data_IF_006125274957
#
_entry.id   IF_006125274957
#
_cell.length_a   1.000
_cell.length_b   1.000
_cell.length_c   1.000
_cell.angle_alpha   90.00
_cell.angle_beta   90.00
_cell.angle_gamma   90.00
#
_symmetry.space_group_name_H-M   'P 1'
#
loop_
_entity.id
_entity.type
_entity.pdbx_description
1 polymer ?
#
# COMPACT_ATOMS: atom_id res chain seq x y z
N UNK A 1 -6.75 -21.19 -6.96
CA UNK A 1 -7.16 -22.28 -6.45
C UNK A 1 -6.18 -22.11 -4.85
N UNK A 2 -5.87 -20.98 -4.52
CA UNK A 2 -4.87 -20.96 -3.54
C UNK A 2 -4.05 -21.58 -2.97
N UNK A 3 -3.70 -22.37 -3.89
CA UNK A 3 -2.33 -22.97 -3.63
C UNK A 3 -0.87 -22.61 -3.38
N UNK A 4 -0.11 -22.67 -2.22
CA UNK A 4 0.97 -22.12 -1.93
C UNK A 4 2.24 -22.38 -2.86
N UNK A 5 2.49 -22.04 -4.02
CA UNK A 5 3.62 -22.21 -4.88
C UNK A 5 5.15 -22.19 -4.67
N UNK A 6 5.21 -21.21 -3.52
CA UNK A 6 6.77 -21.20 -2.99
C UNK A 6 6.93 -20.13 -1.86
N UNK A 7 7.82 -19.81 -0.81
CA UNK A 7 8.02 -19.44 -0.17
C UNK A 7 9.47 -18.41 -0.11
N UNK A 8 9.35 -17.05 -0.15
CA UNK A 8 10.55 -16.05 -0.16
C UNK A 8 10.85 -15.51 1.24
N UNK A 9 12.70 -16.07 1.79
CA UNK A 9 12.52 -15.39 2.96
C UNK A 9 13.33 -14.00 2.46
N UNK A 10 12.97 -12.69 3.44
CA UNK A 10 13.56 -11.79 3.34
C UNK A 10 14.80 -11.50 4.58
N UNK A 11 15.96 -11.50 3.72
CA UNK A 11 17.11 -11.47 4.88
C UNK A 11 16.57 -10.30 5.65
N UNK A 12 16.93 -10.24 6.76
CA UNK A 12 17.35 -9.16 7.64
C UNK A 12 15.96 -8.46 7.33
N UNK A 13 14.61 -8.86 7.63
CA UNK A 13 13.36 -8.35 7.98
C UNK A 13 12.92 -8.78 9.18
N UNK A 14 12.00 -7.85 9.80
CA UNK A 14 11.34 -8.14 11.12
C UNK A 14 10.43 -8.18 11.00
N UNK A 15 9.10 -9.21 10.88
CA UNK A 15 7.95 -8.36 11.39
C UNK A 15 7.03 -8.31 12.50
N UNK A 16 7.28 -7.36 12.75
CA UNK A 16 6.23 -6.46 13.67
C UNK A 16 4.95 -6.22 13.56
N UNK A 17 4.66 -5.50 12.37
CA UNK A 17 3.32 -5.73 12.22
C UNK A 17 3.03 -5.56 10.75
N UNK A 18 3.29 -6.03 9.60
CA UNK A 18 3.23 -5.91 8.49
C UNK A 18 1.73 -6.20 7.87
N UNK A 19 1.66 -4.98 7.46
CA UNK A 19 0.09 -4.65 6.42
C UNK A 19 0.16 -4.36 5.20
N UNK A 20 0.82 -3.45 4.61
CA UNK A 20 0.19 -3.72 3.32
C UNK A 20 2.06 -3.90 2.18
N UNK A 21 1.33 -4.20 1.35
CA UNK A 21 2.33 -4.61 -0.10
C UNK A 21 1.85 -4.15 -0.96
N UNK A 22 3.12 -3.04 -1.11
CA UNK A 22 3.03 -2.54 -3.33
C UNK A 22 4.13 -2.56 -4.38
N UNK A 23 3.68 -2.72 -5.50
CA UNK A 23 5.18 -2.77 -6.26
C UNK A 23 5.00 -1.37 -6.62
N UNK A 24 6.45 -1.28 -7.34
CA UNK A 24 6.53 0.47 -7.99
C UNK A 24 7.91 -0.04 -8.61
N UNK A 25 8.15 1.18 -9.44
CA UNK A 25 9.81 1.46 -9.26
C UNK A 25 10.80 1.84 -8.10
N UNK A 26 11.65 1.66 -7.98
CA UNK A 26 12.94 1.95 -7.07
C UNK A 26 14.12 2.75 -7.33
N UNK A 27 15.34 2.44 -7.06
CA UNK A 27 16.68 2.71 -7.34
C UNK A 27 17.04 2.50 -8.48
N UNK A 28 17.17 1.46 -9.60
CA UNK A 28 17.13 0.92 -10.89
C UNK A 28 16.29 1.26 -11.51
N UNK A 29 16.25 1.91 -12.42
CA UNK A 29 15.43 2.37 -13.42
C UNK A 29 14.94 0.92 -14.31
N UNK A 30 13.94 1.37 -14.57
CA UNK A 30 13.14 0.45 -15.51
C UNK A 30 13.25 -1.18 -14.31
N UNK A 31 13.16 -1.04 -13.49
CA UNK A 31 13.08 -2.06 -12.53
C UNK A 31 12.14 -1.76 -11.75
N UNK A 32 11.01 -3.25 -11.06
CA UNK A 32 10.43 -3.03 -9.95
C UNK A 32 11.26 -3.61 -8.74
N UNK A 33 10.34 -3.17 -7.94
CA UNK A 33 10.78 -3.25 -6.20
C UNK A 33 9.26 -3.74 -5.57
N UNK A 34 9.41 -4.80 -5.06
CA UNK A 34 8.41 -4.86 -3.78
C UNK A 34 8.41 -4.05 -2.37
N UNK A 35 8.02 -3.76 -2.19
CA UNK A 35 7.63 -2.66 -1.12
C UNK A 35 6.63 -3.41 -0.01
N UNK A 36 7.23 -3.36 1.22
CA UNK A 36 6.47 -4.42 2.41
C UNK A 36 6.85 -3.30 3.45
N UNK A 37 5.42 -2.98 4.30
CA UNK A 37 4.97 -1.93 4.79
C UNK A 37 5.08 -2.42 6.22
N UNK A 38 6.06 -2.15 7.02
CA UNK A 38 5.73 -2.60 8.33
C UNK A 38 5.73 -1.35 9.83
N UNK A 39 4.28 -1.35 9.51
CA UNK A 39 3.74 0.16 9.55
C UNK A 39 2.40 -0.21 10.46
N UNK A 40 1.72 -1.08 11.20
CA UNK A 40 1.27 -0.82 11.38
C UNK A 40 1.39 -0.79 13.05
N UNK A 41 0.36 0.01 14.26
CA UNK A 41 0.30 -0.14 15.57
C UNK A 41 -0.84 0.43 15.88
N UNK A 42 -1.59 -0.57 16.20
CA UNK A 42 -3.08 -0.77 16.72
C UNK A 42 -3.14 0.10 18.24
N UNK A 43 -2.42 0.57 18.90
CA UNK A 43 -2.07 1.16 19.62
C UNK A 43 -1.38 2.22 19.96
N UNK A 44 -1.00 2.97 18.75
CA UNK A 44 -0.41 4.26 17.98
C UNK A 44 0.96 4.38 19.20
N UNK A 45 1.83 3.59 19.79
CA UNK A 45 2.82 3.45 20.22
C UNK A 45 4.27 3.54 19.57
N UNK A 46 4.63 3.15 18.00
CA UNK A 46 5.77 2.99 17.90
C UNK A 46 6.27 4.42 17.37
N UNK A 47 7.40 4.67 17.39
CA UNK A 47 8.31 6.17 17.21
C UNK A 47 8.62 6.12 16.02
N UNK A 48 8.93 5.11 15.53
CA UNK A 48 9.31 4.82 13.71
C UNK A 48 8.43 3.06 13.55
N UNK A 49 8.28 3.58 12.26
CA UNK A 49 8.13 2.21 11.27
C UNK A 49 9.19 2.11 9.93
N UNK A 50 8.49 0.70 9.32
CA UNK A 50 9.79 0.58 8.25
C UNK A 50 8.82 0.27 7.34
N UNK A 51 9.82 0.41 5.92
CA UNK A 51 9.63 -0.21 4.84
C UNK A 51 10.45 -0.86 4.65
N UNK A 52 10.59 -2.33 3.98
CA UNK A 52 11.53 -2.92 3.60
C UNK A 52 11.15 -2.83 1.57
N UNK A 53 12.25 -2.75 1.03
CA UNK A 53 12.08 -2.45 -0.06
C UNK A 53 13.27 -3.41 -1.02
N UNK A 54 12.58 -4.58 -1.91
CA UNK A 54 13.84 -5.12 -2.36
C UNK A 54 13.45 -5.43 -4.44
N UNK A 55 14.48 -5.93 -4.83
CA UNK A 55 13.92 -6.06 -5.80
C UNK A 55 13.19 -6.73 -6.06
N UNK A 56 11.81 -6.47 -7.07
CA UNK A 56 11.14 -7.96 -7.78
C UNK A 56 11.71 -8.71 -8.13
N UNK A 57 11.89 -10.11 -7.23
CA UNK A 57 12.54 -11.51 -8.04
C UNK A 57 11.82 -11.97 -9.54
N UNK A 58 12.49 -12.71 -9.91
CA UNK A 58 12.24 -12.81 -11.03
C UNK A 58 11.52 -14.27 -11.31
N UNK A 59 11.58 -15.29 -10.05
CA UNK A 59 11.18 -16.23 -10.03
C UNK A 59 11.10 -16.61 -8.56
N UNK A 60 10.30 -17.60 -8.07
CA UNK A 60 10.20 -18.22 -6.78
C UNK A 60 11.24 -19.05 -6.11
N UNK A 61 12.29 -19.24 -6.79
CA UNK A 61 13.42 -19.62 -6.68
C UNK A 61 14.70 -18.82 -6.76
N UNK A 62 14.30 -17.36 -7.09
CA UNK A 62 15.59 -16.92 -6.80
C UNK A 62 15.65 -16.11 -5.48
N UNK A 63 16.86 -16.32 -5.11
CA UNK A 63 17.69 -15.90 -3.67
C UNK A 63 17.31 -14.09 -3.61
N UNK A 64 16.88 -13.57 -2.80
CA UNK A 64 16.81 -12.33 -2.33
C UNK A 64 18.54 -11.76 -2.13
N UNK A 65 18.70 -11.07 -2.69
CA UNK A 65 19.88 -10.09 -2.79
C UNK A 65 19.82 -9.17 -1.64
N UNK A 66 20.22 -7.49 -1.95
CA UNK A 66 19.80 -6.39 -0.41
C UNK A 66 18.80 -6.59 -0.57
N UNK A 67 18.15 -6.23 0.63
CA UNK A 67 16.95 -5.44 1.11
C UNK A 67 17.48 -4.51 1.69
N UNK A 68 16.70 -3.23 1.02
CA UNK A 68 17.13 -2.12 1.91
C UNK A 68 15.53 -1.79 3.25
N UNK A 69 16.20 -1.15 4.27
CA UNK A 69 15.72 -1.11 5.14
C UNK A 69 14.98 0.68 4.96
N UNK A 70 13.70 1.32 5.19
CA UNK A 70 13.66 2.65 5.16
C UNK A 70 12.61 2.85 6.44
N UNK A 71 13.44 3.47 7.30
CA UNK A 71 12.71 3.59 8.85
C UNK A 71 12.65 5.17 8.24
N UNK A 72 10.85 5.52 8.99
CA UNK A 72 10.53 6.78 8.90
C UNK A 72 9.63 6.89 10.32
N UNK A 73 9.22 8.04 10.45
CA UNK A 73 7.97 8.73 11.56
C UNK A 73 7.44 9.32 11.37
N UNK A 74 5.94 9.38 11.39
CA UNK A 74 5.10 10.42 11.47
C UNK A 74 5.30 11.82 12.50
N UNK A 75 5.01 13.04 11.22
CA UNK A 75 5.36 14.06 11.97
C UNK A 75 4.64 15.11 13.03
N UNK A 76 3.31 14.07 13.54
CA UNK A 76 2.51 14.59 14.48
C UNK A 76 2.26 13.41 15.33
N UNK A 77 3.16 12.45 15.52
CA UNK A 77 3.14 11.45 16.44
C UNK A 77 2.77 10.12 15.89
N UNK A 78 2.71 9.18 16.72
CA UNK A 78 2.85 7.61 15.79
C UNK A 78 1.43 7.12 15.71
N UNK A 79 0.66 6.50 14.67
CA UNK A 79 -0.25 6.35 14.06
C UNK A 79 -0.49 4.71 13.47
N UNK A 80 -1.83 4.25 13.46
CA UNK A 80 -1.95 3.13 13.10
C UNK A 80 -2.40 3.49 11.22
N UNK A 81 -1.35 2.59 10.86
CA UNK A 81 -1.69 2.75 9.13
C UNK A 81 -1.92 1.49 8.73
N UNK A 82 -2.26 1.05 8.02
CA UNK A 82 -2.17 -0.23 6.76
C UNK A 82 -2.45 0.24 5.51
N UNK A 83 -2.20 0.89 4.82
CA UNK A 83 -2.41 1.25 3.29
C UNK A 83 -1.24 1.87 2.71
N UNK A 84 -0.54 1.54 1.95
CA UNK A 84 0.58 2.05 1.20
C UNK A 84 0.11 2.50 -0.66
N UNK A 85 0.88 3.74 -0.83
CA UNK A 85 1.08 3.77 -2.65
C UNK A 85 2.32 3.77 -3.04
N UNK A 86 3.07 3.34 -3.78
CA UNK A 86 3.89 3.82 -4.49
C UNK A 86 3.82 4.34 -5.88
N UNK A 87 3.75 5.50 -5.65
CA UNK A 87 3.65 6.30 -7.18
C UNK A 87 4.61 5.99 -8.47
N UNK A 88 4.34 5.15 -9.16
CA UNK A 88 5.12 5.12 -10.57
C UNK A 88 5.68 6.02 -11.32
N UNK A 89 4.86 7.25 -11.12
CA UNK A 89 5.99 8.68 -12.07
C UNK A 89 6.45 9.42 -11.10
N UNK A 90 6.59 9.48 -9.64
CA UNK A 90 7.30 10.23 -9.08
C UNK A 90 8.42 9.51 -7.95
N UNK A 91 8.10 7.63 -8.11
CA UNK A 91 8.61 6.66 -6.86
C UNK A 91 8.40 7.20 -5.73
N UNK A 92 7.65 8.39 -5.01
CA UNK A 92 7.15 8.52 -4.19
C UNK A 92 6.39 7.67 -3.25
N UNK A 93 6.45 7.21 -1.73
CA UNK A 93 6.03 6.12 -0.92
C UNK A 93 4.47 7.34 -0.57
N UNK A 94 3.50 6.66 -0.49
CA UNK A 94 2.23 7.08 0.23
C UNK A 94 1.67 6.37 1.27
N UNK A 95 1.62 6.91 2.70
CA UNK A 95 0.96 6.23 3.96
C UNK A 95 -0.18 6.94 4.27
N UNK A 96 -1.45 5.16 4.25
CA UNK A 96 -2.50 6.08 4.76
C UNK A 96 -3.06 5.96 6.03
N UNK A 97 -3.09 6.54 6.81
CA UNK A 97 -3.76 6.13 8.74
C UNK A 97 -5.51 5.38 8.40
N UNK A 98 -5.22 4.57 9.80
CA UNK A 98 -6.45 3.53 9.54
C UNK A 98 -7.66 4.31 10.60
N UNK A 99 -6.86 4.89 11.37
CA UNK A 99 -8.37 4.52 12.50
C UNK A 99 -8.92 5.85 12.86
N UNK A 100 -8.54 7.15 12.61
CA UNK A 100 -8.62 8.13 12.68
C UNK A 100 -10.34 8.42 11.78
N UNK A 101 -11.32 9.28 12.62
CA UNK A 101 -12.51 9.66 11.53
C UNK A 101 -12.18 10.18 10.28
N UNK A 102 -11.49 10.41 10.11
CA UNK A 102 -10.86 11.28 9.04
C UNK A 102 -9.49 10.43 8.81
N UNK A 103 -9.09 9.59 8.30
CA UNK A 103 -7.28 9.15 8.06
C UNK A 103 -6.60 10.38 7.24
N UNK A 104 -5.28 10.52 7.81
CA UNK A 104 -4.23 11.56 7.49
C UNK A 104 -3.49 10.72 6.55
N UNK A 105 -3.42 11.21 5.39
CA UNK A 105 -2.40 10.87 4.21
C UNK A 105 -0.90 11.51 4.18
N UNK A 106 0.21 10.57 3.83
CA UNK A 106 1.58 11.17 4.18
C UNK A 106 2.26 11.10 3.11
N UNK A 107 3.38 11.59 3.00
CA UNK A 107 4.19 11.33 2.05
C UNK A 107 5.86 10.96 2.30
N UNK A 108 6.20 10.09 1.83
CA UNK A 108 7.58 9.70 1.92
C UNK A 108 8.36 9.81 0.30
N UNK A 109 9.27 11.08 0.54
CA UNK A 109 9.66 11.46 -0.90
C UNK A 109 10.91 10.46 -1.58
N UNK A 110 10.73 10.32 -3.35
CA UNK A 110 11.76 9.86 -3.21
C UNK A 110 13.13 11.04 -3.56
N UNK A 111 14.53 10.42 -3.60
CA UNK A 111 14.60 9.13 -3.04
C UNK A 111 14.58 8.79 -1.36
N UNK A 112 14.06 7.68 -1.22
CA UNK A 112 14.17 7.48 0.53
C UNK A 112 15.74 7.28 1.05
N UNK A 113 15.63 7.94 2.19
CA UNK A 113 16.97 7.24 2.82
C UNK A 113 17.03 6.25 3.58
N UNK A 114 18.40 5.24 3.08
CA UNK A 114 17.89 3.99 3.93
C UNK A 114 19.03 4.15 5.27
N UNK A 115 19.91 5.13 5.61
CA UNK A 115 20.45 5.25 6.50
C UNK A 115 20.20 6.21 8.23
N UNK A 116 19.31 7.11 7.35
CA UNK A 116 18.52 7.77 8.10
C UNK A 116 16.88 7.46 9.02
N UNK A 117 16.03 7.85 9.80
CA UNK A 117 14.82 8.09 10.34
C UNK A 117 14.40 9.41 9.29
N UNK A 118 13.73 8.78 8.24
CA UNK A 118 12.90 9.85 7.70
C UNK A 118 11.79 10.77 8.23
N UNK A 119 11.27 12.17 8.98
CA UNK A 119 10.14 12.03 8.67
C UNK A 119 9.10 12.20 7.81
N UNK A 120 7.96 12.02 7.59
CA UNK A 120 6.92 12.03 6.62
C UNK A 120 6.46 13.35 6.22
N UNK A 121 6.23 13.57 5.13
CA UNK A 121 5.72 14.98 4.82
C UNK A 121 3.93 14.86 5.02
N UNK A 122 3.06 15.74 6.17
CA UNK A 122 1.76 15.33 5.60
C UNK A 122 1.16 16.03 5.04
N UNK A 123 -0.15 15.50 4.18
CA UNK A 123 -0.86 16.02 3.07
C UNK A 123 -2.19 15.87 3.42
N UNK A 124 -2.86 15.94 4.60
CA UNK A 124 -3.61 16.76 5.40
C UNK A 124 -4.93 14.98 5.53
N UNK A 125 -5.88 15.68 5.86
CA UNK A 125 -7.09 13.92 5.63
C UNK A 125 -8.12 13.71 4.61
N UNK A 126 -8.29 12.68 4.70
CA UNK A 126 -9.31 11.82 3.57
C UNK A 126 -10.48 12.20 4.44
N UNK A 127 -11.25 11.75 3.80
CA UNK A 127 -13.04 11.89 4.50
C UNK A 127 -13.47 10.11 4.76
N UNK A 128 -12.61 9.09 5.44
CA UNK A 128 -12.47 7.84 5.25
C UNK A 128 -11.75 7.34 6.70
N UNK A 129 -12.86 5.94 6.95
CA UNK A 129 -12.15 5.31 8.46
C UNK A 129 -11.53 4.20 8.12
N UNK A 130 -11.46 3.63 8.72
CA UNK A 130 -10.95 2.17 8.79
C UNK A 130 -10.27 1.60 7.56
N UNK A 131 -9.41 2.96 7.31
CA UNK A 131 -8.81 1.88 5.38
C UNK A 131 -7.55 0.94 5.85
N UNK A 132 -7.96 -0.08 4.95
CA UNK A 132 -7.41 -1.59 5.04
C UNK A 132 -5.99 -1.61 4.27
N UNK A 133 -6.21 -0.89 2.48
CA UNK A 133 -5.36 -0.70 1.81
C UNK A 133 -5.63 0.19 0.38
N UNK A 134 -4.23 0.39 -0.25
CA UNK A 134 -4.70 0.94 -1.14
C UNK A 134 -3.84 0.90 -2.42
N UNK A 135 -3.84 0.90 -3.55
CA UNK A 135 -3.26 0.55 -4.65
C UNK A 135 -3.33 1.79 -5.74
N UNK A 136 -2.39 1.80 -6.65
CA UNK A 136 -2.07 2.56 -8.06
C UNK A 136 -2.22 1.55 -9.53
N UNK A 137 -2.69 2.48 -9.92
CA UNK A 137 -2.12 1.51 -11.27
C UNK A 137 -1.35 1.99 -11.77
N UNK A 138 -0.89 0.37 -13.04
CA UNK A 138 1.04 0.57 -13.74
C UNK A 138 1.47 1.92 -13.88
N UNK A 139 -0.17 2.81 -14.78
CA UNK A 139 0.83 3.63 -15.30
C UNK A 139 0.32 4.84 -14.51
N UNK A 140 -0.20 4.96 -13.38
CA UNK A 140 -0.32 5.84 -12.21
C UNK A 140 -1.70 6.80 -12.24
N UNK A 141 -2.34 6.48 -13.07
CA UNK A 141 -3.79 7.04 -13.61
C UNK A 141 -4.83 6.76 -13.22
N UNK A 142 -4.57 5.79 -12.10
CA UNK A 142 -6.22 5.85 -11.39
C UNK A 142 -5.70 4.99 -9.66
N UNK A 143 -5.91 5.54 -9.12
CA UNK A 143 -6.09 4.97 -7.52
C UNK A 143 -7.40 4.48 -6.79
N UNK A 144 -7.17 3.44 -5.95
CA UNK A 144 -7.98 2.72 -4.87
C UNK A 144 -7.89 2.46 -3.62
N UNK A 145 -8.79 3.00 -2.93
CA UNK A 145 -8.86 2.84 -1.58
C UNK A 145 -9.39 2.22 -1.16
N UNK A 146 -9.18 1.06 -0.20
CA UNK A 146 -9.96 0.05 0.28
C UNK A 146 -9.86 0.27 1.82
N UNK A 147 -11.59 0.15 2.39
CA UNK A 147 -11.83 0.02 3.79
C UNK A 147 -12.30 -1.61 3.85
N UNK A 148 -12.59 -1.19 5.65
CA UNK A 148 -13.51 -3.07 5.45
C UNK A 148 -14.61 -3.55 4.76
N UNK A 149 -15.01 -2.64 4.51
CA UNK A 149 -16.53 -2.53 3.91
C UNK A 149 -16.76 -2.29 2.42
N UNK A 150 -15.67 -1.09 1.77
CA UNK A 150 -16.03 -0.19 0.54
C UNK A 150 -14.87 0.01 0.02
N UNK A 151 -14.84 0.01 -1.04
CA UNK A 151 -13.56 0.35 -2.33
C UNK A 151 -14.34 1.39 -3.04
N UNK A 152 -13.16 2.44 -2.95
CA UNK A 152 -13.29 3.98 -3.53
C UNK A 152 -12.19 3.73 -4.92
N UNK A 153 -12.56 4.86 -5.88
CA UNK A 153 -11.50 4.98 -6.89
C UNK A 153 -11.67 6.29 -7.50
N UNK A 154 -10.64 6.75 -7.41
CA UNK A 154 -10.13 8.22 -8.27
C UNK A 154 -9.38 7.61 -9.34
N UNK A 155 -9.56 8.95 -10.32
CA UNK A 155 -9.18 9.38 -11.71
C UNK A 155 -7.70 10.27 -11.21
N UNK A 156 -6.81 10.19 -11.66
CA UNK A 156 -5.51 11.21 -11.58
C UNK A 156 -5.34 11.59 -13.09
N UNK A 157 -5.09 12.83 -12.92
CA UNK A 157 -4.97 13.71 -14.43
C UNK A 157 -3.33 13.80 -14.59
N UNK A 158 -2.89 13.87 -15.49
CA UNK A 158 -1.75 13.86 -16.24
C UNK A 158 -0.75 15.31 -15.40
N UNK A 159 0.19 15.46 -14.56
CA UNK A 159 0.84 15.94 -13.79
C UNK A 159 -0.04 16.43 -12.55
N UNK A 160 -1.11 15.46 -12.16
CA UNK A 160 -1.96 15.28 -10.83
C UNK A 160 -0.73 14.84 -9.67
N UNK A 161 -0.74 15.13 -8.26
CA UNK A 161 -0.18 14.98 -7.59
C UNK A 161 -1.07 13.53 -6.89
N UNK A 162 -0.80 12.21 -5.91
CA UNK A 162 -1.47 11.46 -5.65
C UNK A 162 -2.64 11.87 -4.48
N UNK A 163 -2.10 13.15 -3.87
CA UNK A 163 -3.01 13.51 -2.60
C UNK A 163 -3.47 14.89 -3.48
N UNK A 164 -3.47 15.20 -4.84
CA UNK A 164 -4.10 16.28 -4.89
C UNK A 164 -5.81 15.62 -5.70
N UNK A 165 -5.45 14.17 -6.15
CA UNK A 165 -6.10 13.57 -6.78
C UNK A 165 -7.25 13.03 -6.04
N UNK A 166 -6.47 12.61 -4.40
CA UNK A 166 -7.45 11.94 -3.38
C UNK A 166 -8.69 12.82 -3.07
N UNK A 167 -7.91 13.99 -2.50
CA UNK A 167 -8.49 15.07 -2.58
C UNK A 167 -9.36 16.18 -2.86
N UNK A 168 -9.04 16.16 -4.23
CA UNK A 168 -9.88 17.46 -4.99
C UNK A 168 -10.87 16.62 -6.19
N UNK A 169 -10.22 15.35 -6.62
CA UNK A 169 -10.99 14.74 -7.51
C UNK A 169 -12.44 14.02 -7.09
N UNK A 170 -13.46 13.66 -7.22
CA UNK A 170 -14.63 13.12 -7.24
C UNK A 170 -14.06 11.46 -6.65
N UNK A 171 -14.23 11.05 -5.62
CA UNK A 171 -14.23 9.31 -5.33
C UNK A 171 -15.46 8.68 -5.57
N UNK A 172 -15.44 8.00 -6.79
CA UNK A 172 -16.30 6.77 -7.21
C UNK A 172 -16.19 5.73 -6.50
N UNK A 173 -17.67 4.92 -5.22
CA UNK A 173 -17.32 4.03 -4.62
C UNK A 173 -17.95 2.86 -5.96
N UNK A 174 -16.96 2.20 -5.49
CA UNK A 174 -17.02 0.79 -6.13
C UNK A 174 -17.80 -0.33 -5.74
N UNK A 175 -18.70 -1.09 -6.26
CA UNK A 175 -19.89 -1.91 -6.02
C UNK A 175 -18.63 -3.42 -5.96
N UNK A 176 -18.62 -4.10 -4.96
CA UNK A 176 -17.89 -5.16 -4.69
C UNK A 176 -18.45 -6.35 -4.38
N UNK A 177 -17.86 -7.53 -3.85
CA UNK A 177 -18.41 -8.82 -3.19
C UNK A 177 -18.11 -8.52 -2.10
N UNK A 178 -19.14 -8.54 -0.90
CA UNK A 178 -19.22 -8.36 0.55
C UNK A 178 -18.28 -9.78 1.22
N UNK A 179 -17.38 -9.27 2.23
CA UNK A 179 -16.00 -9.83 2.55
C UNK A 179 -16.02 -9.85 4.01
N UNK A 180 -15.51 -10.95 4.56
CA UNK A 180 -16.15 -10.54 6.07
C UNK A 180 -15.40 -9.95 6.41
N UNK A 181 -14.01 -9.50 6.37
CA UNK A 181 -12.43 -8.19 6.88
C UNK A 181 -12.41 -7.89 5.43
N UNK A 182 -12.43 -6.72 4.48
CA UNK A 182 -11.50 -6.29 3.50
C UNK A 182 -10.64 -6.10 3.93
N UNK A 183 -9.40 -6.60 3.74
CA UNK A 183 -8.06 -6.37 4.11
C UNK A 183 -7.19 -5.27 2.69
N UNK A 184 -7.02 -6.55 1.75
CA UNK A 184 -6.13 -5.53 0.48
C UNK A 184 -6.89 -5.75 -1.09
N UNK A 185 -6.37 -4.57 -1.90
CA UNK A 185 -6.30 -4.12 -2.80
C UNK A 185 -5.40 -4.29 -3.39
N UNK A 186 -5.16 -4.32 -4.77
CA UNK A 186 -4.28 -4.12 -5.86
C UNK A 186 -5.16 -4.44 -7.50
N UNK A 187 -4.19 -3.80 -7.94
CA UNK A 187 -3.84 -3.59 -9.51
C UNK A 187 -3.93 -4.95 -10.31
N UNK A 188 -4.19 -5.46 -11.50
CA UNK A 188 -3.42 -6.38 -12.01
C UNK A 188 -2.73 -5.57 -12.48
N UNK A 189 -1.69 -6.51 -13.26
CA UNK A 189 -0.04 -6.19 -14.02
C UNK A 189 -0.33 -5.26 -15.15
N UNK A 190 -1.50 -5.20 -15.60
CA UNK A 190 -1.70 -4.70 -17.46
C UNK A 190 -2.80 -3.39 -16.41
N UNK A 191 -3.11 -3.43 -15.40
CA UNK A 191 -4.03 -2.12 -15.02
C UNK A 191 -5.56 -2.66 -16.09
N UNK A 192 -6.04 -3.68 -16.27
CA UNK A 192 -7.15 -4.08 -16.86
C UNK A 192 -8.23 -4.42 -15.90
N UNK A 193 -7.67 -4.25 -14.36
CA UNK A 193 -8.48 -4.75 -13.00
C UNK A 193 -8.01 -4.67 -12.08
N UNK A 194 -9.18 -5.20 -10.76
CA UNK A 194 -8.31 -5.16 -9.71
C UNK A 194 -8.23 -6.42 -8.96
N UNK A 195 -7.84 -6.64 -7.67
CA UNK A 195 -8.24 -7.72 -7.04
C UNK A 195 -8.25 -7.41 -5.69
N UNK A 196 -9.45 -7.96 -4.77
CA UNK A 196 -9.52 -7.99 -2.99
C UNK A 196 -9.06 -9.01 -2.73
N UNK A 197 -8.85 -9.35 -1.76
CA UNK A 197 -9.24 -10.38 -0.60
C UNK A 197 -9.25 -9.41 1.09
N UNK A 198 -9.81 -10.70 1.35
CA UNK A 198 -10.22 -10.32 2.74
C UNK A 198 -9.53 -11.08 4.09
N UNK A 199 -9.19 -10.52 4.89
CA UNK A 199 -8.72 -11.48 6.42
C UNK A 199 -9.73 -12.45 6.89
N UNK A 200 -9.38 -13.53 6.97
CA UNK A 200 -9.98 -14.38 7.12
C UNK A 200 -11.17 -14.16 8.28
N UNK A 201 -10.33 -13.78 9.30
CA UNK A 201 -11.24 -13.38 10.56
C UNK A 201 -12.31 -14.89 11.00
N UNK A 202 -13.07 -15.23 11.51
CA UNK A 202 -14.00 -16.43 11.77
C UNK A 202 -15.04 -16.67 10.27
N UNK A 203 -13.99 -16.22 9.78
CA UNK A 203 -15.06 -17.01 8.17
C UNK A 203 -13.77 -18.37 7.87
N UNK A 204 -14.77 -19.39 7.45
CA UNK A 204 -14.41 -20.80 6.73
C UNK A 204 -13.30 -20.98 5.86
N UNK A 205 -13.28 -20.20 4.91
CA UNK A 205 -12.82 -19.24 4.13
C UNK A 205 -12.76 -18.16 3.13
N UNK A 206 -11.88 -17.48 2.64
CA UNK A 206 -11.78 -16.20 1.72
C UNK A 206 -11.99 -16.99 0.34
N UNK A 207 -11.85 -15.76 -0.21
CA UNK A 207 -12.15 -15.82 -2.09
C UNK A 207 -11.41 -14.41 -1.97
N UNK A 208 -10.12 -14.98 -3.47
CA UNK A 208 -9.50 -13.71 -4.30
C UNK A 208 -11.02 -13.19 -5.18
N UNK A 209 -11.20 -12.35 -4.89
CA UNK A 209 -11.83 -11.74 -6.13
C UNK A 209 -11.01 -11.11 -7.15
N UNK A 210 -11.86 -11.02 -8.53
CA UNK A 210 -10.96 -10.15 -9.87
C UNK A 210 -12.92 -9.51 -10.48
N UNK A 211 -12.04 -8.10 -10.41
CA UNK A 211 -13.14 -6.94 -10.80
C UNK A 211 -12.03 -6.42 -12.42
N UNK A 212 -13.18 -7.02 -13.54
CA UNK A 212 -12.66 -6.33 -14.86
C UNK A 212 -12.67 -4.72 -14.68
N UNK A 213 -11.86 -3.80 -15.54
CA UNK A 213 -12.58 -2.81 -15.55
C UNK A 213 -13.14 -2.61 -16.87
N UNK A 214 -14.35 -1.81 -16.80
CA UNK A 214 -15.58 -1.44 -17.62
C UNK A 214 -15.47 -0.47 -18.37
#
# INVERSE_FOLDING_TARGET
>A
DGSVKGKINIPNATNVDWEDMAIGPGPQDGRNYLYIGDFGDNNAQRPTCVIYRLLEPASLQESIGQVERINFRYPDGPRDAEAMIVDPQTRDTWIISKRESKVHLYRLPYPQDINQVTTLEAYGELPFTYVTSAGISPDGSEILLRTYLQVFHWKRNAGQSVADAMQKNTARQLVVKAEPQGEAIGFDREGKGFFTISERASAASVNLYYYAKQ
#
